data_IF_208461469871
#
_entry.id   IF_208461469871
#
_cell.length_a   1.000
_cell.length_b   1.000
_cell.length_c   1.000
_cell.angle_alpha   90.00
_cell.angle_beta   90.00
_cell.angle_gamma   90.00
#
_symmetry.space_group_name_H-M   'P 1'
#
loop_
_entity.id
_entity.type
_entity.pdbx_description
1 polymer ?
#
# COMPACT_ATOMS: atom_id res chain seq x y z
N UNK A 1 -1.65 3.88 6.97
CA UNK A 1 -0.85 4.70 6.56
C UNK A 1 0.19 4.34 6.19
N UNK A 2 0.39 4.45 5.20
CA UNK A 2 1.50 3.73 3.98
C UNK A 2 2.54 5.39 3.81
N UNK A 3 3.62 4.96 4.50
CA UNK A 3 4.41 6.38 4.50
C UNK A 3 5.78 6.03 3.75
N UNK A 4 6.49 6.93 3.01
CA UNK A 4 7.68 7.14 1.96
C UNK A 4 8.61 8.10 2.79
N UNK A 5 9.80 7.43 2.96
CA UNK A 5 10.92 8.66 3.63
C UNK A 5 11.50 9.03 2.08
N UNK A 6 11.70 10.52 2.07
CA UNK A 6 13.02 10.77 1.30
C UNK A 6 13.52 11.49 2.15
N UNK A 7 15.20 12.57 1.42
CA UNK A 7 16.01 13.44 1.85
C UNK A 7 15.85 14.71 1.59
N UNK A 8 16.47 15.65 2.11
CA UNK A 8 16.81 17.23 2.10
C UNK A 8 17.25 17.88 2.99
N UNK A 9 18.67 18.50 3.00
CA UNK A 9 18.75 19.18 4.28
C UNK A 9 17.82 21.17 4.01
N UNK A 10 18.40 21.76 5.45
CA UNK A 10 17.62 23.07 5.32
C UNK A 10 16.14 23.35 5.21
N UNK A 11 15.32 23.03 6.99
CA UNK A 11 14.38 24.30 6.97
C UNK A 11 13.86 24.33 8.70
N UNK A 12 14.21 25.25 9.18
CA UNK A 12 13.88 25.66 10.58
C UNK A 12 12.80 25.72 11.24
N UNK A 13 11.85 25.28 12.24
CA UNK A 13 11.04 25.49 13.40
C UNK A 13 9.83 25.78 12.98
N UNK A 14 9.29 24.62 13.72
CA UNK A 14 7.97 24.89 14.45
C UNK A 14 7.65 24.19 15.57
N UNK A 15 7.30 24.21 17.11
CA UNK A 15 6.73 23.52 17.84
C UNK A 15 5.80 23.71 17.96
N UNK A 16 4.34 22.55 18.23
CA UNK A 16 3.64 22.72 19.33
C UNK A 16 3.12 21.29 19.50
N UNK A 17 2.83 20.11 20.83
CA UNK A 17 1.62 20.32 21.46
C UNK A 17 0.92 19.17 21.59
N UNK A 18 1.67 18.40 22.57
CA UNK A 18 0.58 16.80 22.47
C UNK A 18 -1.07 17.19 22.97
N UNK A 19 -1.94 16.63 22.92
CA UNK A 19 -2.83 16.50 24.05
C UNK A 19 -3.09 15.19 24.38
N UNK A 20 -3.60 14.41 25.22
CA UNK A 20 -3.73 13.07 25.72
C UNK A 20 -5.64 13.09 25.77
N UNK A 21 -5.99 12.06 25.59
CA UNK A 21 -7.38 12.01 25.90
C UNK A 21 -7.90 10.37 25.63
N UNK A 22 -7.55 9.60 26.46
CA UNK A 22 -8.52 8.37 26.49
C UNK A 22 -9.41 8.00 27.95
N UNK A 23 -10.60 7.35 27.08
CA UNK A 23 -11.45 6.33 27.70
C UNK A 23 -12.16 6.19 26.48
N UNK A 24 -13.07 4.80 26.83
CA UNK A 24 -13.10 3.47 27.44
C UNK A 24 -14.10 2.70 26.84
N UNK A 25 -14.39 1.69 26.65
CA UNK A 25 -15.27 0.50 27.00
C UNK A 25 -16.04 0.24 26.45
N UNK A 26 -15.95 -1.09 25.46
CA UNK A 26 -17.04 -1.87 24.63
C UNK A 26 -16.44 -3.29 24.95
N UNK A 27 -15.90 -3.85 25.57
CA UNK A 27 -15.61 -5.17 26.16
C UNK A 27 -16.15 -6.18 26.34
N UNK A 28 -17.42 -5.88 26.66
CA UNK A 28 -18.60 -6.96 27.51
C UNK A 28 -19.23 -7.60 26.84
N UNK A 29 -20.34 -6.88 25.33
CA UNK A 29 -21.13 -7.47 24.39
C UNK A 29 -20.04 -8.83 23.35
N UNK A 30 -18.55 -8.60 23.01
CA UNK A 30 -18.35 -10.04 22.09
C UNK A 30 -18.25 -11.61 22.54
N UNK A 31 -18.13 -11.43 24.21
CA UNK A 31 -17.98 -12.49 24.71
C UNK A 31 -18.89 -13.28 24.08
N UNK A 32 -20.50 -13.09 24.24
CA UNK A 32 -21.70 -14.11 24.54
C UNK A 32 -21.82 -14.30 22.88
N UNK A 33 -21.24 -13.97 21.83
CA UNK A 33 -21.27 -14.13 20.53
C UNK A 33 -20.11 -15.77 20.27
N UNK A 34 -19.76 -15.83 21.09
CA UNK A 34 -18.56 -16.99 20.68
C UNK A 34 -18.98 -18.48 20.85
N UNK A 35 -20.37 -18.53 21.48
CA UNK A 35 -20.63 -19.73 22.25
C UNK A 35 -21.86 -20.52 21.31
N UNK A 36 -21.80 -20.09 20.08
CA UNK A 36 -23.24 -20.27 19.46
C UNK A 36 -22.40 -20.29 17.81
N UNK A 37 -21.55 -21.07 17.55
CA UNK A 37 -21.39 -21.35 16.12
C UNK A 37 -20.49 -22.79 15.85
N UNK A 38 -20.74 -23.69 16.14
CA UNK A 38 -20.51 -24.69 15.13
C UNK A 38 -20.94 -24.89 13.73
N UNK A 39 -20.06 -25.01 13.36
CA UNK A 39 -19.99 -25.03 11.24
C UNK A 39 -21.04 -24.03 10.71
N UNK A 40 -20.56 -22.92 11.18
CA UNK A 40 -20.56 -22.17 9.13
C UNK A 40 -19.36 -21.89 8.87
N UNK A 41 -19.18 -21.86 7.84
CA UNK A 41 -17.49 -21.56 7.09
C UNK A 41 -18.23 -19.96 6.61
N UNK A 42 -17.65 -19.07 7.78
CA UNK A 42 -17.62 -17.33 7.18
C UNK A 42 -16.89 -17.49 5.51
N UNK A 43 -17.34 -16.75 4.71
CA UNK A 43 -17.36 -16.12 3.90
C UNK A 43 -15.93 -15.42 4.00
N UNK A 44 -14.74 -15.24 2.27
CA UNK A 44 -13.20 -14.32 2.84
C UNK A 44 -14.18 -13.25 3.36
N UNK A 45 -13.20 -12.36 4.17
CA UNK A 45 -13.65 -11.34 4.80
C UNK A 45 -12.93 -9.64 3.81
N UNK A 46 -12.76 -8.71 4.02
CA UNK A 46 -12.61 -7.74 2.97
C UNK A 46 -11.37 -7.64 2.92
N UNK A 47 -10.12 -8.14 4.17
CA UNK A 47 -8.94 -8.26 3.54
C UNK A 47 -8.48 -9.30 3.12
N UNK A 48 -9.19 -10.31 3.27
CA UNK A 48 -8.71 -11.76 2.65
C UNK A 48 -9.20 -11.66 0.85
N UNK A 49 -10.15 -10.73 0.67
CA UNK A 49 -10.27 -10.61 -1.07
C UNK A 49 -9.14 -9.30 -1.37
N UNK A 50 -8.98 -8.32 -0.86
CA UNK A 50 -7.68 -7.49 -1.33
C UNK A 50 -6.15 -8.24 -1.32
N UNK A 51 -6.22 -9.42 -0.69
CA UNK A 51 -4.91 -10.16 -1.16
C UNK A 51 -5.31 -11.23 -1.96
N UNK A 52 -6.42 -11.59 -2.31
CA UNK A 52 -6.58 -12.61 -3.49
C UNK A 52 -6.01 -11.50 -4.88
N UNK A 53 -7.04 -10.36 -4.70
CA UNK A 53 -6.74 -9.58 -6.13
C UNK A 53 -6.00 -9.22 -6.02
N UNK A 54 -5.01 -9.01 -5.12
CA UNK A 54 -3.31 -9.14 -5.14
C UNK A 54 -2.02 -9.73 -5.53
N UNK A 55 -2.73 -11.15 -5.45
CA UNK A 55 -2.25 -11.97 -5.84
C UNK A 55 -2.48 -12.34 -7.11
N UNK A 56 -3.69 -12.20 -7.53
CA UNK A 56 -3.97 -12.52 -8.97
C UNK A 56 -3.46 -11.54 -10.24
N UNK A 57 -3.00 -10.42 -9.38
CA UNK A 57 -2.50 -9.17 -10.18
C UNK A 57 -0.74 -9.57 -10.20
N UNK A 58 -0.49 -10.44 -9.33
CA UNK A 58 0.77 -10.43 -9.59
C UNK A 58 1.42 -11.98 -10.38
N UNK A 59 -0.15 -12.84 -10.27
CA UNK A 59 -0.23 -13.90 -11.31
C UNK A 59 -0.31 -13.73 -12.85
N UNK A 60 -1.16 -12.50 -13.03
CA UNK A 60 -1.86 -12.82 -14.68
C UNK A 60 -0.64 -11.39 -15.23
N UNK A 61 0.32 -10.80 -14.97
CA UNK A 61 1.71 -9.63 -15.64
C UNK A 61 2.76 -10.34 -16.49
N UNK A 62 2.45 -11.25 -17.48
CA UNK A 62 3.57 -11.65 -18.44
C UNK A 62 3.20 -10.99 -19.14
N UNK A 63 2.47 -9.90 -19.59
CA UNK A 63 2.69 -9.28 -20.62
C UNK A 63 2.12 -7.84 -20.83
N UNK A 64 2.85 -6.41 -20.04
CA UNK A 64 2.41 -5.43 -20.43
C UNK A 64 3.52 -4.31 -21.10
N UNK A 65 3.31 -4.34 -22.10
CA UNK A 65 4.09 -3.40 -23.38
C UNK A 65 4.08 -1.81 -22.16
N UNK A 66 5.14 -1.04 -22.17
CA UNK A 66 5.56 0.23 -21.99
C UNK A 66 4.42 0.83 -22.97
N UNK A 67 3.67 0.82 -23.52
CA UNK A 67 2.66 2.43 -23.87
C UNK A 67 2.71 3.28 -22.64
N UNK A 68 3.79 3.99 -22.78
CA UNK A 68 3.72 5.55 -22.15
C UNK A 68 2.21 6.01 -22.86
N UNK A 69 1.39 6.57 -22.03
CA UNK A 69 0.12 7.16 -22.24
C UNK A 69 0.71 8.50 -22.66
N UNK A 70 0.13 8.69 -23.94
CA UNK A 70 0.47 10.51 -24.47
C UNK A 70 -0.15 11.35 -23.73
N UNK A 71 -1.38 10.80 -23.59
CA UNK A 71 -2.38 11.70 -22.49
C UNK A 71 -2.05 12.21 -21.57
N UNK A 72 -1.43 11.79 -20.25
CA UNK A 72 -1.07 12.41 -19.33
C UNK A 72 0.11 13.37 -19.36
N UNK A 73 0.84 13.82 -20.64
CA UNK A 73 1.64 14.52 -21.15
C UNK A 73 1.13 15.67 -21.31
N UNK A 74 -0.26 15.33 -22.02
CA UNK A 74 -0.94 16.80 -22.72
C UNK A 74 -1.81 17.19 -20.94
N UNK A 75 -2.10 16.70 -20.39
CA UNK A 75 -2.74 17.44 -18.95
C UNK A 75 -2.25 17.93 -17.85
N UNK A 76 -0.48 17.63 -17.97
CA UNK A 76 0.93 18.47 -17.81
C UNK A 76 1.43 19.62 -18.27
N UNK A 77 0.78 19.69 -19.83
CA UNK A 77 1.30 21.29 -20.12
C UNK A 77 0.29 22.13 -19.89
N UNK A 78 -1.50 21.50 -20.10
CA UNK A 78 -2.61 22.51 -19.38
C UNK A 78 -2.48 23.37 -18.41
N UNK A 79 -1.58 22.41 -17.21
CA UNK A 79 -1.63 23.34 -15.73
C UNK A 79 -0.26 23.91 -16.28
N UNK A 80 0.85 23.41 -16.23
CA UNK A 80 1.59 24.51 -16.29
C UNK A 80 1.64 26.00 -17.04
N UNK A 81 0.45 26.28 -17.99
CA UNK A 81 0.06 27.69 -18.52
C UNK A 81 -0.68 28.29 -17.32
N UNK A 82 -1.42 27.89 -16.22
CA UNK A 82 -1.75 27.92 -15.13
C UNK A 82 -0.82 28.76 -14.28
N UNK A 83 0.54 28.96 -14.03
CA UNK A 83 1.47 29.39 -13.34
C UNK A 83 1.58 31.28 -14.06
N UNK A 84 1.57 31.55 -15.21
CA UNK A 84 2.45 32.47 -15.94
C UNK A 84 1.99 33.66 -15.39
N UNK A 85 1.04 34.15 -14.51
CA UNK A 85 0.55 34.91 -13.86
C UNK A 85 0.82 35.48 -12.38
N UNK A 86 2.29 35.04 -12.00
CA UNK A 86 3.02 35.53 -10.93
C UNK A 86 4.67 36.13 -11.12
N UNK A 87 4.89 37.35 -11.15
CA UNK A 87 6.39 38.23 -11.57
C UNK A 87 7.64 37.06 -11.73
N UNK A 88 8.13 36.94 -12.94
CA UNK A 88 9.28 36.12 -13.35
C UNK A 88 9.91 36.01 -12.14
N UNK A 89 11.00 35.34 -11.16
CA UNK A 89 11.93 34.75 -11.10
C UNK A 89 12.66 33.70 -12.30
N UNK A 90 13.22 34.02 -13.47
CA UNK A 90 14.08 33.84 -14.27
C UNK A 90 14.41 32.29 -14.60
N UNK A 91 13.40 32.14 -15.45
CA UNK A 91 13.93 30.58 -16.45
C UNK A 91 13.09 30.95 -17.97
N UNK A 92 14.08 31.19 -18.74
CA UNK A 92 13.90 31.27 -19.91
C UNK A 92 13.73 29.91 -21.04
N UNK A 93 12.49 29.79 -21.82
CA UNK A 93 11.98 29.26 -23.06
C UNK A 93 11.09 29.51 -23.49
N UNK A 94 10.95 30.26 -24.88
CA UNK A 94 10.34 30.09 -26.53
C UNK A 94 8.94 30.04 -26.57
N UNK A 95 8.36 31.32 -26.75
CA UNK A 95 7.09 32.05 -26.56
C UNK A 95 6.49 30.82 -27.75
N UNK A 96 5.84 30.35 -28.22
CA UNK A 96 4.24 30.42 -28.73
C UNK A 96 2.94 30.85 -28.64
N UNK A 97 2.64 31.86 -28.84
CA UNK A 97 1.30 32.85 -29.06
C UNK A 97 0.29 32.03 -29.32
N UNK A 98 -0.10 30.98 -28.72
CA UNK A 98 -2.03 30.60 -28.89
C UNK A 98 -2.78 31.69 -28.09
N UNK A 99 -3.73 32.44 -28.61
CA UNK A 99 -4.58 33.55 -28.45
C UNK A 99 -5.33 33.09 -26.72
N UNK A 100 -4.68 33.57 -26.16
CA UNK A 100 -5.11 33.13 -24.42
C UNK A 100 -6.85 33.79 -23.96
N UNK A 101 -7.45 33.00 -24.29
CA UNK A 101 -9.30 33.24 -23.99
C UNK A 101 -8.93 33.75 -22.28
N UNK A 102 -9.55 35.07 -21.70
CA UNK A 102 -9.43 35.61 -20.65
C UNK A 102 -10.16 34.70 -19.57
N UNK A 103 -9.53 33.84 -18.58
CA UNK A 103 -9.95 33.71 -17.35
C UNK A 103 -11.62 33.38 -17.75
N UNK A 104 -12.10 34.96 -17.07
CA UNK A 104 -13.51 35.07 -17.12
C UNK A 104 -14.25 33.98 -18.27
N UNK A 105 -14.00 34.10 -19.92
CA UNK A 105 -14.79 33.91 -21.01
C UNK A 105 -14.60 32.28 -20.66
N UNK A 106 -13.77 31.10 -19.92
CA UNK A 106 -13.19 29.80 -19.92
C UNK A 106 -14.46 29.61 -18.71
N UNK A 107 -14.54 30.39 -17.34
CA UNK A 107 -15.45 29.79 -16.83
C UNK A 107 -16.90 30.24 -17.30
N UNK A 108 -17.47 31.24 -17.79
CA UNK A 108 -18.65 31.74 -18.24
C UNK A 108 -19.19 30.59 -19.60
N UNK A 109 -18.19 30.01 -20.40
CA UNK A 109 -18.24 29.31 -21.27
C UNK A 109 -18.54 27.81 -20.80
N UNK A 110 -17.80 27.34 -19.71
CA UNK A 110 -18.30 26.37 -19.07
C UNK A 110 -19.26 25.62 -18.45
N UNK A 111 -19.56 27.16 -17.91
CA UNK A 111 -20.92 26.62 -16.80
C UNK A 111 -22.41 27.18 -17.11
N UNK A 112 -23.37 26.64 -17.46
CA UNK A 112 -24.64 26.57 -17.95
C UNK A 112 -25.46 28.66 -16.67
N UNK A 113 -24.66 28.33 -15.53
CA UNK A 113 -25.71 28.79 -14.57
C UNK A 113 -24.51 30.09 -13.93
N UNK A 114 -23.53 30.34 -14.39
CA UNK A 114 -21.95 31.21 -14.33
C UNK A 114 -22.52 32.74 -15.23
N UNK A 115 -22.97 33.92 -15.10
CA UNK A 115 -23.41 35.01 -15.20
C UNK A 115 -22.11 36.03 -14.92
N UNK A 116 -21.35 36.35 -14.48
CA UNK A 116 -20.29 36.98 -13.76
C UNK A 116 -19.53 36.16 -13.38
N UNK A 117 -17.83 36.52 -13.96
CA UNK A 117 -16.84 36.10 -12.86
C UNK A 117 -16.07 37.05 -12.93
N UNK A 118 -15.36 37.75 -11.40
CA UNK A 118 -14.30 38.21 -11.17
C UNK A 118 -13.54 37.84 -10.14
N UNK A 119 -12.20 38.29 -10.50
CA UNK A 119 -11.04 37.98 -9.72
C UNK A 119 -9.77 38.50 -9.59
N UNK A 120 -9.29 38.59 -8.56
CA UNK A 120 -8.39 39.49 -8.25
C UNK A 120 -6.92 39.03 -8.79
N UNK A 121 -6.39 39.81 -10.01
CA UNK A 121 -5.27 38.88 -10.53
C UNK A 121 -3.99 39.89 -9.93
N UNK A 122 -4.28 40.87 -8.96
CA UNK A 122 -3.17 41.43 -8.66
C UNK A 122 -2.82 41.07 -7.09
N UNK A 123 -3.48 40.75 -6.24
CA UNK A 123 -3.40 40.45 -4.88
C UNK A 123 -3.96 39.11 -4.54
N UNK A 124 -4.67 38.22 -5.52
CA UNK A 124 -5.24 37.25 -5.64
C UNK A 124 -5.81 36.55 -4.18
N UNK A 125 -6.52 38.21 -3.68
CA UNK A 125 -7.10 38.11 -2.39
C UNK A 125 -8.82 37.82 -2.24
N UNK A 126 -9.29 37.88 -3.53
CA UNK A 126 -10.75 37.47 -3.58
C UNK A 126 -11.28 37.09 -4.73
N UNK A 127 -12.21 36.19 -5.36
CA UNK A 127 -13.09 35.97 -6.47
C UNK A 127 -14.66 36.13 -6.28
N UNK A 128 -15.24 36.39 -7.11
CA UNK A 128 -16.72 37.41 -7.15
C UNK A 128 -17.18 36.20 -8.21
N UNK A 129 -17.90 35.68 -8.01
CA UNK A 129 -18.94 34.62 -9.02
C UNK A 129 -20.79 34.58 -8.77
N UNK A 130 -21.32 35.54 -9.79
CA UNK A 130 -22.38 35.23 -9.79
C UNK A 130 -23.26 34.41 -10.60
N UNK A 131 -24.24 33.95 -10.16
CA UNK A 131 -25.07 32.40 -10.04
C UNK A 131 -26.48 33.07 -10.68
N UNK A 132 -26.86 32.69 -11.77
CA UNK A 132 -28.35 32.85 -12.28
C UNK A 132 -28.97 31.80 -12.09
N UNK A 133 -29.78 31.61 -11.55
CA UNK A 133 -30.55 30.33 -11.43
C UNK A 133 -31.80 30.26 -11.56
N UNK A 134 -32.77 29.10 -12.00
CA UNK A 134 -34.09 29.38 -12.66
C UNK A 134 -35.21 29.53 -11.20
N UNK A 135 -35.91 30.50 -11.46
CA UNK A 135 -36.99 30.35 -10.67
C UNK A 135 -37.92 29.38 -9.74
N UNK A 136 -38.01 28.13 -10.63
CA UNK A 136 -38.41 26.65 -9.83
C UNK A 136 -37.99 25.81 -9.00
N UNK A 137 -36.57 26.77 -8.23
CA UNK A 137 -36.13 25.99 -7.00
C UNK A 137 -36.53 26.40 -6.18
N UNK A 138 -36.72 25.36 -5.06
CA UNK A 138 -37.07 25.55 -4.08
C UNK A 138 -35.55 26.52 -3.03
N UNK A 139 -36.07 26.64 -1.78
CA UNK A 139 -34.65 27.65 -0.96
C UNK A 139 -33.56 26.82 -1.14
N UNK A 140 -32.34 27.39 -1.45
CA UNK A 140 -31.19 26.56 -1.88
C UNK A 140 -29.97 27.41 -0.55
N UNK A 141 -29.63 26.18 0.03
CA UNK A 141 -28.78 26.71 1.28
C UNK A 141 -27.39 26.64 0.29
N UNK A 142 -27.21 27.97 -0.45
CA UNK A 142 -25.93 28.40 -0.97
C UNK A 142 -24.58 28.15 -0.16
N UNK A 143 -24.57 28.43 0.84
CA UNK A 143 -23.10 28.41 1.69
C UNK A 143 -22.85 27.29 2.19
N UNK A 144 -23.71 26.01 2.31
CA UNK A 144 -23.69 24.64 2.55
C UNK A 144 -22.94 23.92 1.61
N UNK A 145 -23.71 24.29 0.31
CA UNK A 145 -23.19 23.84 -0.84
C UNK A 145 -21.85 24.48 -1.20
N UNK A 146 -21.43 25.34 -0.74
CA UNK A 146 -20.08 26.35 -1.52
C UNK A 146 -19.10 25.63 -0.71
N UNK A 147 -19.46 25.70 0.64
CA UNK A 147 -18.25 25.08 1.33
C UNK A 147 -18.46 23.38 1.44
N UNK A 148 -19.50 22.91 1.22
CA UNK A 148 -18.72 21.35 0.53
C UNK A 148 -18.10 21.30 -0.75
N UNK A 149 -18.36 22.11 -1.58
CA UNK A 149 -17.74 22.49 -2.77
C UNK A 149 -16.30 22.72 -2.62
N UNK A 150 -15.77 23.69 -1.89
CA UNK A 150 -14.71 23.99 -1.15
C UNK A 150 -14.20 22.89 -0.52
N UNK A 151 -14.44 22.38 0.18
CA UNK A 151 -14.02 20.95 0.93
C UNK A 151 -13.82 19.91 -0.59
N UNK A 152 -13.77 19.92 -1.31
CA UNK A 152 -13.70 18.89 -2.66
C UNK A 152 -13.08 19.62 -4.06
N UNK A 153 -12.77 21.24 -3.64
CA UNK A 153 -12.23 21.44 -4.90
C UNK A 153 -10.77 21.25 -4.41
N UNK A 154 -10.27 20.34 -5.41
CA UNK A 154 -8.64 20.13 -5.23
C UNK A 154 -7.44 21.22 -6.40
N UNK A 155 -6.82 22.01 -5.92
CA UNK A 155 -6.26 23.25 -6.62
C UNK A 155 -4.86 22.07 -7.54
N UNK A 156 -3.89 21.60 -6.98
CA UNK A 156 -2.95 20.87 -6.99
C UNK A 156 -2.83 19.23 -6.49
N UNK A 157 -2.51 18.40 -6.89
CA UNK A 157 -2.85 16.84 -6.62
C UNK A 157 -1.65 16.06 -7.40
N UNK A 158 -1.13 15.49 -6.85
CA UNK A 158 -0.12 14.34 -6.94
C UNK A 158 -0.83 13.07 -6.63
N UNK A 159 -1.21 12.51 -7.73
CA UNK A 159 -2.78 10.99 -7.63
C UNK A 159 -0.96 10.09 -6.39
N UNK A 160 -2.04 9.46 -5.40
CA UNK A 160 -1.66 8.42 -4.72
C UNK A 160 -0.85 9.08 -3.20
N UNK A 161 -0.75 10.34 -2.96
CA UNK A 161 -0.04 11.05 -2.32
C UNK A 161 -1.08 12.42 -1.46
N UNK A 162 -1.53 12.14 -0.47
CA UNK A 162 -1.92 13.31 0.46
C UNK A 162 -1.49 14.54 1.18
N UNK A 163 -0.36 13.89 2.00
CA UNK A 163 0.45 14.67 2.53
C UNK A 163 1.71 14.79 2.30
N UNK A 164 2.66 16.05 2.59
CA UNK A 164 4.30 15.31 2.36
C UNK A 164 4.61 16.33 3.50
N UNK A 165 5.52 16.23 4.49
CA UNK A 165 6.13 16.73 5.68
C UNK A 165 7.64 16.17 5.72
N UNK A 166 8.37 17.21 6.00
CA UNK A 166 9.75 16.85 6.82
C UNK A 166 10.00 16.26 7.76
N UNK A 167 10.66 15.60 8.10
CA UNK A 167 11.26 15.00 9.08
C UNK A 167 12.51 14.87 9.58
N UNK A 168 13.10 14.89 10.59
CA UNK A 168 14.57 15.16 10.81
C UNK A 168 14.77 13.92 11.37
N UNK A 169 15.94 13.23 10.87
CA UNK A 169 16.58 11.89 11.69
C UNK A 169 17.59 12.01 11.97
N UNK A 170 17.72 12.20 13.42
CA UNK A 170 19.35 12.27 14.17
C UNK A 170 19.82 11.05 13.76
N UNK A 171 20.61 10.56 12.88
CA UNK A 171 21.90 9.03 12.61
C UNK A 171 23.50 9.68 13.14
N UNK A 172 24.00 8.82 13.71
CA UNK A 172 25.05 8.83 14.13
C UNK A 172 26.46 9.34 12.93
N UNK A 173 25.99 9.98 12.19
CA UNK A 173 26.76 10.40 10.57
C UNK A 173 26.45 12.05 10.45
N UNK A 174 25.38 12.36 10.94
CA UNK A 174 24.81 13.99 10.41
C UNK A 174 22.94 13.48 10.49
N UNK A 175 22.57 14.91 10.76
CA UNK A 175 21.50 15.05 10.21
C UNK A 175 20.84 14.97 9.04
N UNK A 176 19.84 13.65 9.17
CA UNK A 176 19.92 13.15 7.74
C UNK A 176 18.38 13.20 7.60
N UNK A 177 18.40 14.81 6.80
CA UNK A 177 16.69 15.55 6.36
C UNK A 177 15.86 14.83 6.24
N UNK A 178 14.84 13.75 6.36
CA UNK A 178 13.99 13.47 5.39
C UNK A 178 12.46 14.28 5.27
N UNK A 179 12.06 13.67 4.06
CA UNK A 179 10.77 14.05 3.72
C UNK A 179 9.75 12.86 4.06
N UNK A 180 9.09 12.85 4.87
CA UNK A 180 7.62 11.63 4.44
C UNK A 180 6.89 11.90 3.86
N UNK A 181 5.99 11.21 3.31
CA UNK A 181 4.29 11.17 2.80
C UNK A 181 3.54 10.37 2.89
N UNK A 182 2.24 10.59 3.20
CA UNK A 182 1.38 10.03 3.51
C UNK A 182 0.84 9.46 2.28
N UNK A 183 1.02 8.65 2.24
CA UNK A 183 0.49 7.59 0.36
C UNK A 183 1.77 7.38 -0.52
N UNK A 184 1.68 6.59 -1.37
CA UNK A 184 2.46 5.59 -2.05
C UNK A 184 2.40 6.10 -3.87
N UNK A 185 3.43 6.89 -4.53
CA UNK A 185 3.59 6.73 -5.73
C UNK A 185 4.49 7.30 -6.36
N UNK A 186 5.55 5.57 -7.15
CA UNK A 186 6.94 5.81 -7.28
C UNK A 186 6.58 6.55 -8.04
N UNK A 187 6.35 6.50 -9.38
CA UNK A 187 6.33 7.02 -10.97
C UNK A 187 5.90 8.74 -10.73
N UNK A 188 4.98 9.10 -10.21
CA UNK A 188 5.12 10.68 -9.85
C UNK A 188 7.03 11.12 -9.35
N UNK A 189 7.15 10.46 -8.04
CA UNK A 189 8.37 10.60 -7.25
C UNK A 189 9.33 11.03 -8.31
N UNK A 190 9.29 9.91 -9.26
CA UNK A 190 10.59 9.84 -10.02
C UNK A 190 10.59 11.43 -10.68
N UNK A 191 10.20 11.91 -10.98
CA UNK A 191 9.81 12.94 -12.09
C UNK A 191 10.89 14.12 -11.17
N UNK A 192 10.91 14.48 -9.97
CA UNK A 192 11.47 15.44 -9.02
C UNK A 192 13.13 14.89 -8.93
N UNK A 193 13.72 14.21 -9.41
CA UNK A 193 14.91 13.42 -9.63
C UNK A 193 15.97 14.42 -8.66
N UNK A 194 15.69 15.64 -9.59
CA UNK A 194 16.56 17.63 -9.21
C UNK A 194 16.67 17.43 -7.98
N UNK A 195 15.72 17.27 -7.43
CA UNK A 195 15.27 17.41 -5.82
C UNK A 195 15.86 16.29 -4.83
N UNK A 196 15.21 15.12 -5.70
CA UNK A 196 15.34 13.97 -4.37
C UNK A 196 16.12 12.93 -4.90
N UNK A 197 17.22 12.22 -3.99
CA UNK A 197 17.78 11.24 -4.20
C UNK A 197 16.94 9.63 -4.43
N UNK A 198 17.08 9.37 -5.81
CA UNK A 198 15.65 8.66 -6.11
C UNK A 198 15.88 6.90 -6.09
N UNK A 199 17.61 6.95 -5.38
CA UNK A 199 18.03 5.61 -5.49
C UNK A 199 18.14 4.97 -3.68
N UNK A 200 17.26 6.28 -2.95
CA UNK A 200 17.25 5.86 -1.12
C UNK A 200 15.90 5.95 -1.12
N UNK A 201 14.90 6.13 -1.53
CA UNK A 201 13.43 5.88 -1.27
C UNK A 201 12.85 4.73 -1.05
N UNK A 202 11.98 5.14 -0.11
CA UNK A 202 11.88 3.88 0.96
C UNK A 202 10.11 3.78 1.22
N UNK A 203 9.27 2.51 1.08
CA UNK A 203 7.89 2.52 1.51
C UNK A 203 7.94 1.46 2.04
N UNK A 204 7.04 1.82 3.50
CA UNK A 204 6.35 0.70 4.27
C UNK A 204 5.64 0.08 3.47
N UNK A 205 5.21 0.14 2.30
CA UNK A 205 4.23 -0.44 1.64
C UNK A 205 4.83 -1.46 0.40
N UNK A 206 4.50 -2.72 1.14
CA UNK A 206 5.28 -4.29 0.56
C UNK A 206 4.72 -4.33 -0.75
N UNK A 207 3.36 -4.47 -1.04
CA UNK A 207 2.88 -4.54 -2.06
C UNK A 207 3.53 -3.60 -3.65
N UNK A 208 3.48 -2.29 -3.13
CA UNK A 208 3.77 -1.53 -3.75
C UNK A 208 5.11 -1.55 -4.24
N UNK A 209 6.05 -1.74 -3.59
CA UNK A 209 7.79 -2.50 -3.78
C UNK A 209 7.62 -3.64 -4.28
N UNK A 210 7.21 -4.49 -4.27
CA UNK A 210 7.11 -5.77 -5.36
C UNK A 210 6.72 -5.70 -6.66
N UNK A 211 5.67 -4.78 -6.92
CA UNK A 211 5.45 -4.34 -8.02
C UNK A 211 6.70 -3.50 -8.96
N UNK A 212 7.05 -2.54 -8.08
CA UNK A 212 8.10 -1.51 -8.79
C UNK A 212 9.21 -2.15 -8.98
N UNK A 213 9.67 -2.42 -7.69
CA UNK A 213 11.25 -2.60 -7.62
C UNK A 213 11.75 -4.87 -7.34
N UNK A 214 10.69 -5.51 -7.42
CA UNK A 214 10.60 -6.54 -7.55
C UNK A 214 10.76 -7.50 -6.09
N UNK A 215 11.07 -8.35 -6.45
CA UNK A 215 10.56 -9.53 -5.07
C UNK A 215 11.70 -9.09 -3.66
N UNK A 216 13.27 -9.13 -3.80
CA UNK A 216 14.12 -9.06 -2.95
C UNK A 216 13.93 -7.56 -2.46
N UNK A 217 13.65 -6.70 -3.10
CA UNK A 217 13.46 -5.51 -2.30
C UNK A 217 12.17 -5.38 -1.30
N UNK A 218 11.17 -6.28 -1.67
CA UNK A 218 10.31 -6.47 -0.80
C UNK A 218 10.40 -7.61 0.66
N UNK A 219 10.75 -8.50 -0.01
CA UNK A 219 11.76 -9.04 1.19
C UNK A 219 12.70 -8.22 1.79
N UNK A 220 13.34 -7.37 1.53
CA UNK A 220 14.51 -6.49 2.36
C UNK A 220 13.34 -5.37 3.34
N UNK A 221 11.94 -5.28 2.86
CA UNK A 221 11.67 -4.17 3.13
C UNK A 221 10.64 -4.99 4.26
N UNK A 222 10.20 -6.47 4.36
CA UNK A 222 9.19 -6.87 4.81
C UNK A 222 10.20 -7.52 6.58
N UNK A 223 11.70 -7.38 6.19
CA UNK A 223 12.37 -7.73 7.44
C UNK A 223 12.51 -6.24 8.09
N UNK A 224 12.53 -5.44 7.48
CA UNK A 224 13.01 -3.73 8.21
C UNK A 224 11.57 -3.35 8.82
N UNK A 225 10.32 -3.27 8.02
CA UNK A 225 9.16 -3.20 8.91
C UNK A 225 9.05 -3.87 10.30
N UNK A 226 9.08 -5.57 9.75
CA UNK A 226 9.00 -6.31 11.55
C UNK A 226 10.21 -5.65 12.22
N UNK A 227 11.41 -5.74 11.79
CA UNK A 227 11.87 -5.42 12.84
C UNK A 227 11.62 -3.85 13.52
N UNK A 228 10.99 -2.80 12.65
CA UNK A 228 10.78 -1.22 12.62
C UNK A 228 9.63 -1.90 14.09
N UNK A 229 8.98 -2.47 14.22
CA UNK A 229 8.10 -2.80 14.77
C UNK A 229 8.18 -3.23 16.44
N UNK A 230 9.02 -4.28 16.38
CA UNK A 230 9.55 -4.69 17.64
C UNK A 230 10.52 -3.56 18.22
N UNK A 231 11.38 -2.80 17.56
CA UNK A 231 12.03 -1.53 17.87
C UNK A 231 11.64 -0.46 19.01
N UNK A 232 10.38 -0.26 18.03
CA UNK A 232 9.45 0.73 18.86
C UNK A 232 9.15 -0.10 20.42
N UNK A 233 8.90 -1.33 20.91
CA UNK A 233 8.69 -2.01 21.92
C UNK A 233 10.39 -1.99 22.82
N UNK A 234 11.44 -2.00 21.97
CA UNK A 234 12.71 -2.42 22.58
C UNK A 234 12.83 -4.15 22.62
N UNK A 235 12.40 -4.85 21.85
CA UNK A 235 12.37 -6.02 21.56
C UNK A 235 13.38 -6.02 20.75
N UNK A 236 14.28 -6.71 21.13
CA UNK A 236 15.57 -7.31 20.18
C UNK A 236 15.24 -8.90 19.75
N UNK A 237 14.61 -8.92 18.26
CA UNK A 237 14.67 -10.05 17.86
C UNK A 237 16.02 -9.83 16.83
N UNK A 238 16.50 -11.79 16.79
CA UNK A 238 17.51 -12.12 16.42
C UNK A 238 16.97 -11.86 14.37
N UNK A 239 18.12 -11.35 13.35
CA UNK A 239 17.83 -11.26 12.36
C UNK A 239 17.40 -12.67 11.82
N UNK A 240 18.11 -13.47 12.09
CA UNK A 240 17.98 -14.92 11.47
C UNK A 240 16.57 -15.40 11.38
N UNK A 241 15.84 -15.30 12.43
CA UNK A 241 14.17 -15.56 12.31
C UNK A 241 13.45 -14.84 11.12
N UNK A 242 14.11 -13.20 11.47
CA UNK A 242 13.33 -12.23 10.50
C UNK A 242 13.79 -12.57 9.12
N UNK A 243 14.83 -13.06 8.70
CA UNK A 243 14.88 -13.50 7.74
C UNK A 243 14.00 -14.97 6.94
N UNK A 244 14.25 -15.66 7.74
CA UNK A 244 13.59 -17.02 7.51
C UNK A 244 11.75 -16.72 7.64
N UNK A 245 11.47 -15.68 7.67
CA UNK A 245 9.88 -15.42 7.64
C UNK A 245 9.76 -14.50 6.43
N UNK A 246 10.78 -13.80 6.54
CA UNK A 246 10.49 -13.13 4.82
C UNK A 246 10.55 -13.83 3.49
N UNK A 247 11.93 -15.07 4.01
CA UNK A 247 12.06 -16.05 2.62
C UNK A 247 10.68 -16.77 2.75
N UNK A 248 10.20 -17.13 3.69
CA UNK A 248 9.17 -17.62 3.22
C UNK A 248 7.91 -17.02 2.79
N UNK A 249 7.51 -15.56 2.95
CA UNK A 249 6.68 -14.64 2.61
C UNK A 249 6.58 -14.96 0.98
N UNK A 250 8.29 -14.88 0.43
CA UNK A 250 7.96 -14.20 -1.09
C UNK A 250 9.33 -15.00 -1.46
N UNK A 251 8.96 -16.48 -1.10
CA UNK A 251 9.81 -17.86 -2.13
C UNK A 251 9.08 -18.01 -3.58
N UNK A 252 7.80 -17.87 -3.68
CA UNK A 252 6.95 -18.01 -4.55
C UNK A 252 7.39 -17.01 -5.84
N UNK A 253 7.66 -15.55 -5.79
CA UNK A 253 8.08 -14.78 -6.23
C UNK A 253 7.17 -13.68 -6.46
N UNK A 254 6.04 -13.68 -5.36
CA UNK A 254 5.32 -12.63 -5.00
C UNK A 254 5.51 -12.51 -3.24
N UNK A 255 3.76 -11.80 -2.59
CA UNK A 255 3.68 -11.75 -1.58
C UNK A 255 2.78 -12.52 -0.88
N UNK A 256 3.09 -13.41 -0.32
CA UNK A 256 2.03 -14.71 0.53
C UNK A 256 2.06 -14.03 1.70
N UNK A 257 1.04 -13.90 2.93
CA UNK A 257 0.51 -14.11 4.02
C UNK A 257 0.61 -15.33 4.57
N UNK A 258 0.47 -15.31 5.96
CA UNK A 258 0.33 -16.55 6.62
C UNK A 258 -1.04 -16.37 7.32
N UNK A 259 -1.68 -16.51 6.11
CA UNK A 259 -3.47 -16.81 6.28
C UNK A 259 -4.18 -18.02 5.60
N UNK A 260 -5.34 -18.12 5.25
CA UNK A 260 -5.90 -19.42 4.31
C UNK A 260 -5.41 -18.99 3.25
N UNK A 261 -5.46 -18.12 2.84
CA UNK A 261 -5.30 -17.71 1.06
C UNK A 261 -3.79 -18.63 0.80
N UNK A 262 -3.05 -18.06 1.77
CA UNK A 262 -1.51 -17.87 1.75
C UNK A 262 -1.25 -20.12 1.96
N UNK A 263 -2.12 -20.57 2.72
CA UNK A 263 -1.82 -22.21 3.26
C UNK A 263 -2.23 -22.76 1.97
N UNK A 264 -3.32 -22.60 0.85
CA UNK A 264 -3.45 -23.02 -0.08
C UNK A 264 -2.86 -23.56 -1.00
N UNK A 265 -1.70 -22.80 -1.39
CA UNK A 265 -0.95 -23.22 -2.20
C UNK A 265 0.19 -24.33 -1.60
N UNK A 266 0.33 -24.55 -0.52
CA UNK A 266 0.64 -25.57 0.29
C UNK A 266 0.58 -27.39 -0.25
N UNK A 267 1.10 -28.18 -0.77
CA UNK A 267 0.70 -29.34 -1.55
C UNK A 267 0.15 -30.49 -0.24
N UNK A 268 0.17 -30.47 0.86
CA UNK A 268 -0.06 -31.10 1.57
C UNK A 268 -1.60 -31.50 1.70
N UNK A 269 -2.79 -31.37 1.39
CA UNK A 269 -4.07 -31.82 1.84
C UNK A 269 -4.45 -31.79 3.21
N UNK A 270 -3.76 -33.27 4.05
CA UNK A 270 -3.39 -33.01 5.34
C UNK A 270 -2.99 -31.78 6.35
N UNK A 271 -2.14 -30.87 6.15
CA UNK A 271 -1.84 -29.53 6.34
C UNK A 271 -2.34 -28.60 6.37
N UNK A 272 -3.52 -28.25 5.26
CA UNK A 272 -4.47 -27.45 5.03
C UNK A 272 -5.66 -27.95 5.58
N UNK A 273 -5.74 -28.81 5.51
CA UNK A 273 -7.35 -29.71 6.42
C UNK A 273 -6.86 -29.24 7.99
N UNK A 274 -5.86 -29.47 8.29
CA UNK A 274 -5.44 -29.45 10.00
C UNK A 274 -5.38 -27.93 10.29
N UNK A 275 -5.24 -26.88 9.55
CA UNK A 275 -5.34 -25.53 9.78
C UNK A 275 -6.51 -25.13 9.77
N UNK A 276 -7.24 -24.58 9.01
CA UNK A 276 -8.65 -24.75 9.20
C UNK A 276 -9.65 -25.53 8.10
N UNK A 277 -10.97 -24.99 7.88
CA UNK A 277 -11.96 -25.06 6.95
C UNK A 277 -11.52 -26.70 6.68
N UNK A 278 -11.52 -27.57 6.82
CA UNK A 278 -11.01 -28.70 7.18
C UNK A 278 -12.32 -29.28 5.95
N UNK A 279 -13.81 -29.34 6.08
CA UNK A 279 -14.11 -29.98 5.11
C UNK A 279 -14.12 -29.33 3.65
N UNK A 280 -14.27 -28.05 3.30
CA UNK A 280 -13.46 -27.49 2.19
C UNK A 280 -12.61 -28.30 1.38
N UNK A 281 -11.40 -28.12 2.40
CA UNK A 281 -10.10 -28.69 1.19
C UNK A 281 -10.48 -29.72 1.67
N UNK A 282 -11.23 -31.09 2.47
CA UNK A 282 -11.27 -32.26 1.67
C UNK A 282 -11.89 -32.41 0.75
N UNK A 283 -13.42 -31.39 0.16
CA UNK A 283 -14.06 -31.85 -0.44
C UNK A 283 -12.88 -31.49 -1.90
N UNK A 284 -12.45 -30.32 -1.52
CA UNK A 284 -11.29 -29.98 -3.12
C UNK A 284 -10.39 -30.99 -3.55
N UNK A 285 -9.60 -31.30 -2.31
CA UNK A 285 -9.20 -32.73 -2.62
C UNK A 285 -9.62 -33.85 -2.77
N UNK A 286 -10.75 -34.12 -2.66
CA UNK A 286 -11.51 -35.19 -3.31
C UNK A 286 -12.24 -34.96 -4.72
N UNK A 287 -12.11 -33.50 -5.34
CA UNK A 287 -12.52 -33.80 -6.32
C UNK A 287 -11.56 -33.20 -7.66
N UNK A 288 -10.78 -32.81 -7.15
CA UNK A 288 -9.23 -33.31 -7.68
C UNK A 288 -8.28 -34.72 -7.86
N UNK A 289 -8.47 -35.25 -6.58
CA UNK A 289 -7.88 -36.44 -6.60
C UNK A 289 -6.82 -36.05 -5.81
N UNK A 290 -6.12 -35.41 -5.07
CA UNK A 290 -5.11 -34.91 -4.17
C UNK A 290 -4.03 -35.93 -3.67
N UNK A 291 -3.01 -35.90 -3.56
CA UNK A 291 -2.37 -37.25 -3.19
C UNK A 291 -1.56 -36.52 -1.85
N UNK A 292 -1.96 -37.48 -0.95
CA UNK A 292 -0.65 -36.59 0.32
C UNK A 292 0.66 -37.26 0.54
N UNK A 293 1.67 -36.79 0.10
CA UNK A 293 2.67 -37.54 0.07
C UNK A 293 3.40 -38.11 1.81
N UNK A 294 2.87 -37.38 2.42
CA UNK A 294 3.11 -37.29 4.04
C UNK A 294 4.52 -36.84 4.76
N UNK A 295 5.33 -36.00 3.89
CA UNK A 295 5.87 -34.69 3.95
C UNK A 295 5.67 -33.83 5.28
N UNK A 296 4.15 -33.25 5.29
CA UNK A 296 4.31 -32.42 6.59
C UNK A 296 4.47 -33.18 7.70
N UNK A 297 4.87 -32.26 8.82
CA UNK A 297 4.54 -32.60 9.97
C UNK A 297 2.87 -33.18 10.82
N UNK A 298 2.17 -32.31 10.17
CA UNK A 298 0.80 -32.46 10.47
C UNK A 298 0.29 -33.69 10.41
N UNK A 299 0.71 -33.75 8.79
CA UNK A 299 -0.07 -35.31 7.97
C UNK A 299 0.77 -36.45 8.65
N UNK A 300 2.13 -36.62 9.27
CA UNK A 300 2.27 -37.28 9.64
C UNK A 300 1.89 -37.81 10.90
N UNK A 301 1.35 -36.85 11.88
CA UNK A 301 1.03 -36.57 13.29
C UNK A 301 -0.47 -37.41 13.14
N UNK A 302 -1.17 -37.29 11.84
CA UNK A 302 -2.31 -37.30 11.66
C UNK A 302 -2.70 -39.21 11.53
N UNK A 303 -1.43 -39.54 10.92
CA UNK A 303 -1.47 -41.12 10.28
C UNK A 303 -0.35 -41.65 11.60
N UNK A 304 0.09 -41.12 12.32
CA UNK A 304 0.54 -42.03 13.39
C UNK A 304 2.34 -42.28 13.22
N UNK A 305 2.64 -41.40 12.18
CA UNK A 305 4.12 -41.50 11.59
C UNK A 305 4.96 -40.12 12.08
N UNK A 306 6.61 -41.29 12.18
CA UNK A 306 7.23 -40.16 13.13
C UNK A 306 7.28 -38.95 12.03
N UNK A 307 7.64 -37.38 12.43
CA UNK A 307 7.84 -36.44 12.03
C UNK A 307 9.27 -36.66 10.79
N UNK A 308 9.42 -36.24 9.94
CA UNK A 308 10.89 -36.30 9.43
C UNK A 308 11.55 -35.02 9.60
N UNK A 309 11.90 -34.39 11.09
CA UNK A 309 12.54 -33.63 11.56
C UNK A 309 13.56 -33.90 12.76
N UNK A 310 14.59 -33.10 13.23
CA UNK A 310 15.56 -33.09 14.15
C UNK A 310 15.78 -34.75 13.80
N UNK A 311 15.70 -35.63 14.61
CA UNK A 311 15.99 -37.26 14.92
C UNK A 311 14.94 -38.00 14.46
N UNK A 312 14.29 -37.62 13.46
CA UNK A 312 13.09 -38.14 12.41
C UNK A 312 14.05 -38.36 11.26
N UNK A 313 14.96 -37.65 10.67
CA UNK A 313 15.51 -36.96 9.84
C UNK A 313 16.18 -37.67 9.27
N UNK A 314 16.79 -39.11 9.84
CA UNK A 314 17.51 -40.03 9.70
C UNK A 314 17.23 -41.57 10.05
N UNK A 315 17.56 -42.65 9.03
CA UNK A 315 17.57 -44.17 9.25
C UNK A 315 18.29 -44.43 10.03
N UNK A 316 18.48 -45.39 11.49
CA UNK A 316 19.40 -45.91 11.95
C UNK A 316 19.24 -47.21 10.97
N UNK A 317 20.86 -48.07 10.70
CA UNK A 317 20.67 -49.47 10.27
C UNK A 317 21.68 -49.97 11.17
N UNK A 318 21.76 -50.88 11.16
CA UNK A 318 21.89 -52.06 11.81
C UNK A 318 23.44 -52.72 11.26
N UNK A 319 24.33 -52.71 11.08
CA UNK A 319 25.33 -53.63 9.76
C UNK A 319 24.72 -54.72 10.84
N UNK A 320 24.46 -56.07 9.58
CA UNK A 320 24.88 -57.46 9.94
C UNK A 320 25.86 -57.81 9.54
N UNK A 321 27.21 -57.91 9.90
CA UNK A 321 28.26 -59.78 10.30
C UNK A 321 27.15 -60.53 10.02
N UNK A 322 27.05 -61.15 8.66
CA UNK A 322 27.22 -62.64 8.50
C UNK A 322 28.41 -63.48 9.25
N UNK A 323 27.69 -63.95 9.96
CA UNK A 323 28.29 -64.98 10.88
C UNK A 323 28.37 -66.45 9.86
N UNK A 324 29.65 -65.98 9.11
CA UNK A 324 30.58 -67.04 8.76
C UNK A 324 30.95 -68.28 9.88
N UNK A 325 29.57 -69.21 9.49
CA UNK A 325 29.43 -70.59 10.40
C UNK A 325 30.76 -71.31 9.99
N UNK A 326 31.51 -71.40 10.66
CA UNK A 326 32.88 -72.46 10.28
C UNK A 326 32.35 -73.63 10.54
#
# INVERSE_FOLDING_TARGET
MSDVLFYHPDILNCKYLVSDDGDGDATNAKINSKTRQFATYDAPDEDDLKIIEQTDLALNNEDFDIKANENEIEVFEENMSDIADYPEHSFEKSTNKRTKSSRRDRIISKSTYVTNYLFDSVEAGWSDIELQLPFDNKRLLLLDIAESACKKAVIRDVGGITKCYPSSSETKGGALENMVTEGVNFSCIWLYDNILDINKIYSNDIAAILKTYGVEAARSTIIKEISNVFSAYGIHVDPRHLTLVADYMTFEGSFKPFSRIGIDSNPSPLLKMSFESTCNFLEQATLFGDVDMLNSPSARLALGKVVQGGTGSFEIRQPCETLNTR
#
